data_IF_095205445115
#
_entry.id   IF_095205445115
#
_cell.length_a   1.000
_cell.length_b   1.000
_cell.length_c   1.000
_cell.angle_alpha   90.00
_cell.angle_beta   90.00
_cell.angle_gamma   90.00
#
_symmetry.space_group_name_H-M   'P 1'
#
loop_
_entity.id
_entity.type
_entity.pdbx_description
1 polymer ?
#
# COMPACT_ATOMS: atom_id res chain seq x y z
N UNK A 1 -1.27 -0.17 -19.67
CA UNK A 1 0.20 0.13 -18.79
C UNK A 1 0.58 1.26 -19.23
N UNK A 2 0.14 2.50 -18.40
CA UNK A 2 0.32 3.29 -18.07
C UNK A 2 1.29 4.32 -16.86
N UNK A 3 1.67 5.19 -16.99
CA UNK A 3 2.34 5.70 -15.82
C UNK A 3 2.06 6.12 -14.52
N UNK A 4 0.48 6.21 -14.13
CA UNK A 4 -0.50 6.24 -13.38
C UNK A 4 -0.85 4.75 -12.53
N UNK A 5 -0.56 3.43 -13.91
CA UNK A 5 -0.73 2.48 -13.15
C UNK A 5 0.13 1.58 -12.40
N UNK A 6 1.43 1.72 -12.72
CA UNK A 6 2.56 1.53 -12.06
C UNK A 6 3.06 2.38 -10.82
N UNK A 7 2.93 3.72 -10.58
CA UNK A 7 3.19 4.58 -9.47
C UNK A 7 2.32 4.93 -8.70
N UNK A 8 2.60 5.21 -7.45
CA UNK A 8 1.72 5.96 -6.49
C UNK A 8 2.20 7.51 -6.85
N UNK A 9 1.41 8.43 -7.25
CA UNK A 9 1.43 9.81 -7.49
C UNK A 9 1.19 10.21 -5.90
N UNK A 10 1.76 11.68 -5.66
CA UNK A 10 1.67 12.43 -4.74
C UNK A 10 0.44 13.36 -4.65
N UNK A 11 0.01 13.36 -4.11
CA UNK A 11 -1.06 14.34 -3.68
C UNK A 11 -2.60 13.88 -4.21
N UNK A 12 -2.39 12.84 -5.02
CA UNK A 12 -4.02 12.20 -4.42
C UNK A 12 -4.15 11.46 -3.45
N UNK A 13 -5.59 11.21 -3.58
CA UNK A 13 -6.28 11.18 -2.82
C UNK A 13 -5.95 9.18 -1.56
N UNK A 14 -4.51 9.15 -1.83
CA UNK A 14 -4.22 7.51 -1.23
C UNK A 14 -5.01 6.59 -2.57
N UNK A 15 -3.85 5.81 -2.70
CA UNK A 15 -4.01 4.63 -3.54
C UNK A 15 -4.52 3.62 -2.56
N UNK A 16 -5.42 2.77 -2.70
CA UNK A 16 -5.96 1.52 -2.17
C UNK A 16 -5.28 0.14 -2.20
N UNK A 17 -4.83 -0.60 -1.07
CA UNK A 17 -4.49 -1.52 -1.48
C UNK A 17 -4.79 -2.27 -0.30
N UNK A 18 -5.23 -3.86 -1.08
CA UNK A 18 -5.33 -5.19 -0.47
C UNK A 18 -3.97 -5.82 0.03
N UNK A 19 -4.57 -6.02 1.04
CA UNK A 19 -2.92 -6.93 1.82
C UNK A 19 -3.71 -8.15 2.87
N UNK A 20 -2.27 -9.33 2.62
CA UNK A 20 -2.63 -10.19 3.29
C UNK A 20 -2.60 -10.11 4.71
N UNK A 21 -3.04 -9.21 5.50
CA UNK A 21 -2.88 -8.89 7.09
C UNK A 21 -3.74 -9.54 8.01
N UNK A 22 -4.08 -10.15 8.90
CA UNK A 22 -4.62 -11.25 9.94
C UNK A 22 -5.00 -10.40 11.10
N UNK A 23 -3.85 -10.22 11.73
CA UNK A 23 -3.92 -9.88 13.29
C UNK A 23 -3.05 -8.01 13.40
N UNK A 24 -3.48 -7.36 14.31
CA UNK A 24 -2.93 -5.91 14.23
C UNK A 24 -1.42 -6.09 14.62
N UNK A 25 -0.78 -7.08 14.99
CA UNK A 25 0.45 -7.29 15.03
C UNK A 25 1.11 -6.90 13.37
N UNK A 26 0.24 -7.99 12.62
CA UNK A 26 0.73 -7.81 11.12
C UNK A 26 0.58 -6.13 10.39
N UNK A 27 -0.28 -5.74 11.05
CA UNK A 27 -0.45 -4.29 10.33
C UNK A 27 0.49 -3.30 11.47
N UNK A 28 0.61 -3.22 12.13
CA UNK A 28 1.85 -2.59 12.66
C UNK A 28 2.93 -2.65 12.59
N UNK A 29 3.32 -4.01 12.36
CA UNK A 29 4.47 -4.34 10.60
C UNK A 29 4.52 -4.16 10.27
N UNK A 30 3.65 -3.92 9.22
CA UNK A 30 3.42 -3.49 7.68
C UNK A 30 3.98 -1.65 8.03
N UNK A 31 2.99 -1.17 8.84
CA UNK A 31 3.30 0.35 9.31
C UNK A 31 4.79 1.32 9.38
N UNK A 32 5.34 0.05 9.83
CA UNK A 32 6.66 0.23 10.43
C UNK A 32 7.58 0.18 9.17
N UNK A 33 7.83 -0.97 8.59
CA UNK A 33 8.37 -1.22 7.25
C UNK A 33 7.45 -0.23 5.91
N UNK A 34 6.41 0.42 6.05
CA UNK A 34 6.40 1.64 4.83
C UNK A 34 6.79 3.09 5.85
N UNK A 35 6.70 2.68 7.12
CA UNK A 35 7.33 4.46 7.55
C UNK A 35 8.71 4.57 7.71
N UNK A 36 9.32 3.59 7.00
CA UNK A 36 10.92 3.58 6.98
C UNK A 36 11.13 4.17 5.44
N UNK A 37 9.88 4.38 4.36
CA UNK A 37 10.14 4.54 3.02
C UNK A 37 9.97 6.36 3.16
N UNK A 38 10.90 6.96 2.65
CA UNK A 38 10.58 8.55 2.77
C UNK A 38 9.68 8.87 1.80
N UNK A 39 9.32 8.54 0.97
CA UNK A 39 8.36 8.83 0.37
C UNK A 39 6.80 8.65 0.61
N UNK A 40 7.12 7.92 1.18
CA UNK A 40 5.65 7.63 2.32
C UNK A 40 5.37 8.55 3.32
N UNK A 41 3.86 9.24 2.57
CA UNK A 41 3.29 10.49 3.79
C UNK A 41 2.36 9.80 4.54
N UNK A 42 1.22 8.95 4.41
CA UNK A 42 0.51 8.34 5.37
C UNK A 42 -0.02 7.57 5.19
N UNK A 43 -0.18 6.03 5.98
CA UNK A 43 -1.12 4.83 6.07
C UNK A 43 -2.24 4.72 6.60
N UNK A 44 -2.87 4.23 5.58
CA UNK A 44 -4.26 4.21 6.76
C UNK A 44 -4.73 2.51 6.52
N UNK A 45 -4.64 2.05 7.62
CA UNK A 45 -5.99 0.62 7.40
C UNK A 45 -7.30 0.37 7.27
N UNK A 46 -7.88 0.18 6.68
CA UNK A 46 -9.93 -0.08 6.93
C UNK A 46 -9.48 -1.59 7.26
N UNK A 47 -9.69 -2.13 8.96
CA UNK A 47 -10.05 -3.16 9.21
C UNK A 47 -11.47 -3.63 9.90
N UNK A 48 -12.14 -2.77 8.76
CA UNK A 48 -14.12 -3.31 8.69
C UNK A 48 -14.12 -4.06 7.57
N UNK A 49 -13.50 -4.37 6.94
CA UNK A 49 -13.47 -5.22 5.48
C UNK A 49 -12.25 -6.33 5.79
N UNK A 50 -12.75 -7.70 4.69
CA UNK A 50 -11.70 -8.69 4.78
C UNK A 50 -11.51 -9.03 3.05
N UNK A 51 -10.33 -9.45 2.49
CA UNK A 51 -8.87 -9.25 3.57
C UNK A 51 -8.79 -7.59 3.43
N UNK A 52 -7.87 -7.11 4.66
CA UNK A 52 -7.52 -5.80 5.02
C UNK A 52 -7.09 -5.02 3.73
N UNK A 53 -7.71 -3.95 3.77
CA UNK A 53 -7.50 -2.69 3.19
C UNK A 53 -6.25 -1.32 3.79
N UNK A 54 -5.70 -0.97 2.82
CA UNK A 54 -4.86 -0.21 2.97
C UNK A 54 -4.31 1.05 2.01
N UNK A 55 -4.81 2.46 2.38
CA UNK A 55 -4.45 3.02 1.98
C UNK A 55 -3.25 4.01 1.98
N UNK A 56 -2.31 4.11 0.94
CA UNK A 56 -1.19 4.61 1.19
C UNK A 56 -1.23 6.04 -0.05
N UNK A 57 -0.58 6.64 0.95
CA UNK A 57 -0.59 8.27 0.23
C UNK A 57 0.80 8.63 0.84
N UNK A 58 1.47 9.30 -0.99
CA UNK A 58 3.01 9.30 -0.88
C UNK A 58 3.23 10.87 -1.16
N UNK A 59 4.03 11.35 -0.96
CA UNK A 59 4.50 12.57 -1.28
C UNK A 59 5.73 12.82 -2.04
N UNK A 60 6.11 11.70 -2.78
CA UNK A 60 6.79 11.87 -3.76
C UNK A 60 6.20 10.79 -4.92
N UNK A 61 6.47 10.54 -5.86
CA UNK A 61 6.28 9.88 -7.19
C UNK A 61 7.03 8.33 -6.31
N UNK A 62 6.06 7.39 -6.34
CA UNK A 62 7.04 5.80 -5.96
C UNK A 62 6.02 5.15 -6.73
N UNK A 63 7.79 3.83 -7.12
CA UNK A 63 6.50 3.44 -8.23
C UNK A 63 6.12 1.64 -7.31
N UNK A 64 4.91 0.95 -7.85
CA UNK A 64 4.23 0.35 -6.67
C UNK A 64 5.39 -0.81 -6.63
N UNK A 65 5.95 -1.01 -7.57
CA UNK A 65 7.41 -2.04 -7.54
C UNK A 65 7.98 -1.99 -6.40
N UNK A 66 8.31 -0.99 -6.42
CA UNK A 66 9.09 -0.59 -5.02
C UNK A 66 8.44 -0.71 -3.61
N UNK A 67 7.47 -0.31 -3.40
CA UNK A 67 6.58 -0.46 -2.46
C UNK A 67 6.24 -1.74 -2.64
N UNK A 68 6.25 -2.82 -3.77
CA UNK A 68 5.66 -4.13 -3.22
C UNK A 68 6.94 -5.01 -2.76
N UNK A 69 7.88 -4.51 -3.48
CA UNK A 69 9.43 -5.19 -2.82
C UNK A 69 10.07 -4.54 -1.26
N UNK A 70 9.23 -3.47 -1.02
CA UNK A 70 9.88 -3.22 0.68
C UNK A 70 9.06 -4.89 1.52
N UNK A 71 7.68 -4.85 0.90
CA UNK A 71 6.96 -5.98 1.50
C UNK A 71 7.21 -7.29 1.42
N UNK A 72 6.93 -7.98 0.09
CA UNK A 72 7.92 -9.00 -0.04
C UNK A 72 8.90 -10.20 0.68
N UNK A 73 9.79 -9.38 1.63
CA UNK A 73 10.59 -10.21 2.15
C UNK A 73 9.74 -10.12 3.66
N UNK A 74 9.01 -9.66 4.03
CA UNK A 74 8.20 -9.72 5.61
C UNK A 74 7.20 -10.78 5.06
N UNK A 75 7.05 -11.54 4.05
CA UNK A 75 5.61 -12.32 3.83
C UNK A 75 4.28 -11.33 3.11
N UNK A 76 4.37 -10.37 3.41
CA UNK A 76 3.16 -9.12 2.81
C UNK A 76 3.17 -9.43 1.20
N UNK A 77 1.75 -8.99 1.25
CA UNK A 77 1.70 -8.90 -0.54
C UNK A 77 0.86 -8.03 -0.72
N UNK A 78 1.19 -6.71 -1.15
CA UNK A 78 0.19 -5.67 -0.97
C UNK A 78 -0.03 -5.18 -2.57
N UNK A 79 -1.45 -5.76 -2.73
CA UNK A 79 -1.93 -5.82 -4.90
C UNK A 79 -3.04 -4.74 -4.93
N UNK A 80 -2.68 -3.64 -5.62
CA UNK A 80 -3.71 -2.91 -5.59
C UNK A 80 -4.93 -2.83 -6.23
N UNK A 81 -6.01 -2.45 -5.41
CA UNK A 81 -7.43 -2.33 -5.46
C UNK A 81 -7.53 -1.15 -6.83
N UNK A 82 -7.54 -1.90 -8.05
CA UNK A 82 -7.99 -1.25 -9.24
C UNK A 82 -9.45 -0.93 -9.32
N UNK A 83 -9.54 -0.58 -9.85
CA UNK A 83 -11.26 -0.19 -10.12
C UNK A 83 -12.06 -1.17 -11.11
N UNK A 84 -11.29 -2.28 -11.39
CA UNK A 84 -11.80 -2.83 -12.34
C UNK A 84 -12.75 -4.07 -11.62
N UNK A 85 -13.85 -3.67 -11.46
CA UNK A 85 -15.20 -4.24 -11.95
C UNK A 85 -15.47 -5.00 -13.04
N UNK A 86 -14.65 -6.00 -13.74
CA UNK A 86 -15.33 -6.49 -14.95
C UNK A 86 -14.39 -8.05 -14.83
#
# INVERSE_FOLDING_TARGET
>A
MGFLENNLIPNIHGMVFTINTENEIDRAKVKQILSELPEIDKVEFNSAVYPNEITVSTKKVLAIGEFQKALIPHRFHALRKTLTGL
#
